data_IF_678271220659
#
_entry.id   IF_678271220659
#
_cell.length_a   1.000
_cell.length_b   1.000
_cell.length_c   1.000
_cell.angle_alpha   90.00
_cell.angle_beta   90.00
_cell.angle_gamma   90.00
#
_symmetry.space_group_name_H-M   'P 1'
#
loop_
_entity.id
_entity.type
_entity.pdbx_description
1 polymer ?
#
# COMPACT_ATOMS: atom_id res chain seq x y z
N UNK A 1 38.96 7.08 16.88
CA UNK A 1 37.72 6.83 15.92
C UNK A 1 36.22 7.49 17.44
N UNK A 2 34.89 8.28 16.71
CA UNK A 2 34.06 8.67 17.60
C UNK A 2 32.65 7.78 17.01
N UNK A 3 31.75 6.80 17.95
CA UNK A 3 31.07 6.41 17.42
C UNK A 3 29.67 7.29 17.56
N UNK A 4 29.11 6.95 16.40
CA UNK A 4 27.70 7.33 15.87
C UNK A 4 26.58 6.49 16.33
N UNK A 5 25.61 6.79 17.46
CA UNK A 5 24.49 6.12 17.65
C UNK A 5 23.37 6.39 16.57
N UNK A 6 22.52 5.07 16.25
CA UNK A 6 21.51 5.31 15.79
C UNK A 6 20.33 6.34 16.41
N UNK A 7 19.72 7.45 15.79
CA UNK A 7 18.87 8.14 16.83
C UNK A 7 17.48 7.13 17.12
N UNK A 8 17.01 7.74 18.48
CA UNK A 8 15.77 7.12 18.75
C UNK A 8 14.93 7.68 18.03
N UNK A 9 13.53 7.13 17.54
CA UNK A 9 12.20 7.36 17.35
C UNK A 9 12.07 8.61 17.24
N UNK A 10 11.85 9.22 18.38
CA UNK A 10 11.74 10.83 18.83
C UNK A 10 12.58 11.16 18.29
N UNK A 11 14.04 11.33 17.91
CA UNK A 11 14.85 12.23 17.45
C UNK A 11 14.67 12.00 16.22
N UNK A 12 14.61 11.21 15.17
CA UNK A 12 13.93 10.86 14.16
C UNK A 12 13.01 11.64 13.47
N UNK A 13 12.07 11.45 14.52
CA UNK A 13 10.60 12.53 14.56
C UNK A 13 11.26 13.84 14.21
N UNK A 14 11.92 14.62 14.74
CA UNK A 14 12.12 15.58 15.15
C UNK A 14 12.97 16.22 13.95
N UNK A 15 13.76 15.15 13.27
CA UNK A 15 14.57 15.06 11.92
C UNK A 15 14.08 15.11 10.61
N UNK A 16 13.03 14.49 10.61
CA UNK A 16 12.03 14.53 9.51
C UNK A 16 11.13 16.01 9.51
N UNK A 17 10.62 16.62 10.58
CA UNK A 17 9.74 17.66 10.59
C UNK A 17 10.90 18.61 10.15
N UNK A 18 11.83 18.90 10.65
CA UNK A 18 13.07 19.54 9.51
C UNK A 18 13.57 19.63 8.58
N UNK A 19 13.54 18.29 7.91
CA UNK A 19 13.18 17.72 6.71
C UNK A 19 11.95 17.97 5.85
N UNK A 20 10.91 18.04 6.63
CA UNK A 20 9.36 18.08 6.02
C UNK A 20 8.92 19.03 4.35
N UNK A 21 9.48 20.46 5.02
CA UNK A 21 8.85 21.75 4.18
C UNK A 21 10.12 21.05 2.50
N UNK A 22 11.27 20.66 2.23
CA UNK A 22 12.56 20.40 1.73
C UNK A 22 11.59 18.99 0.74
N UNK A 23 10.46 18.30 1.43
CA UNK A 23 10.23 17.10 0.39
C UNK A 23 8.69 17.36 0.35
N UNK A 24 8.26 18.55 1.03
CA UNK A 24 6.52 18.82 0.36
C UNK A 24 7.12 19.54 -0.54
N UNK A 25 8.03 20.56 -0.72
CA UNK A 25 8.03 21.55 -2.19
C UNK A 25 9.02 20.12 -3.02
N UNK A 26 9.78 19.63 -3.26
CA UNK A 26 10.26 18.61 -3.84
C UNK A 26 9.05 17.75 -4.28
N UNK A 27 8.44 17.10 -3.83
CA UNK A 27 7.17 16.52 -4.56
C UNK A 27 5.53 16.90 -4.49
N UNK A 28 5.93 18.00 -4.60
CA UNK A 28 4.69 18.78 -4.23
C UNK A 28 3.25 18.44 -4.02
N UNK A 29 4.03 17.32 -2.73
CA UNK A 29 2.42 16.72 -1.52
C UNK A 29 2.71 17.73 -0.17
N UNK A 30 1.64 17.63 0.81
CA UNK A 30 1.99 17.51 2.10
C UNK A 30 1.88 16.29 3.28
N UNK A 31 2.83 16.48 3.89
CA UNK A 31 2.85 15.41 4.43
C UNK A 31 2.63 15.63 6.13
N UNK A 32 1.70 14.87 6.36
CA UNK A 32 0.81 14.68 8.07
C UNK A 32 2.19 14.03 8.88
N UNK A 33 1.87 15.00 10.02
CA UNK A 33 2.35 14.43 11.32
C UNK A 33 2.48 12.83 11.33
N UNK A 34 1.36 13.01 11.70
CA UNK A 34 0.97 11.41 11.35
C UNK A 34 1.86 10.36 10.04
N UNK A 35 2.25 11.07 9.20
CA UNK A 35 3.23 10.57 8.43
C UNK A 35 4.63 10.39 8.61
N UNK A 36 4.93 11.39 9.30
CA UNK A 36 6.12 11.63 10.18
C UNK A 36 6.62 10.32 11.08
N UNK A 37 5.42 10.18 11.85
CA UNK A 37 5.99 9.50 13.13
C UNK A 37 5.51 7.57 13.01
N UNK A 38 4.47 7.73 11.42
CA UNK A 38 4.82 6.32 11.06
C UNK A 38 5.48 6.04 10.34
N UNK A 39 6.18 7.10 9.43
CA UNK A 39 7.37 6.21 9.11
C UNK A 39 8.65 6.37 10.04
N UNK A 40 9.13 6.56 10.99
CA UNK A 40 10.36 6.72 11.72
C UNK A 40 9.79 5.01 12.88
N UNK A 41 8.22 4.82 13.34
CA UNK A 41 7.63 4.04 14.12
C UNK A 41 8.40 2.57 13.47
N UNK A 42 7.37 2.29 11.75
CA UNK A 42 7.10 1.56 10.77
C UNK A 42 8.06 1.07 10.23
N UNK A 43 9.37 1.89 10.00
CA UNK A 43 10.92 1.85 9.53
C UNK A 43 11.62 1.29 10.59
N UNK A 44 11.63 1.27 11.73
CA UNK A 44 12.24 0.58 13.11
C UNK A 44 11.99 -0.65 13.62
N UNK A 45 10.59 -1.08 13.00
CA UNK A 45 10.10 -2.30 13.11
C UNK A 45 10.09 -2.89 12.16
N UNK A 46 9.83 -2.68 10.54
CA UNK A 46 9.94 -3.40 9.34
C UNK A 46 11.47 -3.54 8.76
N UNK A 47 12.09 -2.81 8.67
CA UNK A 47 13.20 -2.64 8.00
C UNK A 47 14.51 -2.37 9.43
N UNK A 48 15.33 -3.59 9.27
CA UNK A 48 15.88 -3.80 10.31
C UNK A 48 17.41 -3.93 10.26
N UNK A 49 17.47 -4.23 8.25
CA UNK A 49 18.86 -3.56 7.60
C UNK A 49 19.30 -2.63 7.42
N UNK A 50 18.60 -1.42 7.97
CA UNK A 50 18.81 -0.12 8.02
C UNK A 50 18.61 0.99 9.55
N UNK A 51 19.78 1.46 9.55
CA UNK A 51 19.83 2.80 10.40
C UNK A 51 18.88 3.09 10.42
N UNK A 52 18.32 4.04 11.31
CA UNK A 52 17.36 5.34 11.62
C UNK A 52 18.42 7.00 11.48
N UNK A 53 18.21 7.55 10.65
CA UNK A 53 16.86 8.35 10.42
C UNK A 53 17.25 7.84 8.76
N UNK A 54 17.56 7.48 8.68
CA UNK A 54 17.68 7.14 6.68
C UNK A 54 16.72 5.92 6.42
N UNK A 55 16.48 5.32 6.51
CA UNK A 55 15.24 3.95 6.17
C UNK A 55 13.59 5.24 6.66
N UNK A 56 14.09 6.08 7.38
CA UNK A 56 12.18 7.06 7.75
C UNK A 56 12.79 7.51 6.94
N UNK A 57 13.66 8.69 6.20
CA UNK A 57 13.63 9.45 5.21
C UNK A 57 13.26 9.05 3.75
N UNK A 58 13.89 7.47 3.54
CA UNK A 58 13.13 7.10 2.12
C UNK A 58 12.23 6.92 1.61
N UNK A 59 11.26 6.14 3.08
CA UNK A 59 9.94 6.32 2.99
C UNK A 59 9.11 7.71 2.96
N UNK A 60 9.41 8.43 3.54
CA UNK A 60 8.97 9.98 3.29
C UNK A 60 9.04 10.11 1.41
N UNK A 61 10.46 10.02 1.39
CA UNK A 61 10.38 10.45 -0.04
C UNK A 61 9.82 9.66 -1.73
N UNK A 62 10.10 8.29 -0.99
CA UNK A 62 9.01 6.85 -2.09
C UNK A 62 7.42 7.59 -1.88
N UNK A 63 6.99 7.45 -0.56
CA UNK A 63 5.44 8.14 -0.44
C UNK A 63 5.40 9.19 -1.30
N UNK A 64 6.16 10.84 -1.06
CA UNK A 64 5.94 11.34 -1.94
C UNK A 64 6.06 11.36 -3.26
N UNK A 65 7.40 10.65 -3.73
CA UNK A 65 7.92 10.37 -5.48
C UNK A 65 6.29 9.42 -6.09
N UNK A 66 6.01 8.66 -5.42
CA UNK A 66 4.65 7.68 -5.34
C UNK A 66 3.87 8.51 -5.86
N UNK A 67 2.98 9.35 -5.09
CA UNK A 67 1.58 10.31 -5.11
C UNK A 67 2.09 10.89 -6.36
N UNK A 68 3.05 11.92 -6.55
CA UNK A 68 3.52 12.81 -7.76
C UNK A 68 3.62 11.64 -8.98
N UNK A 69 3.90 10.59 -9.15
CA UNK A 69 3.79 9.69 -10.16
C UNK A 69 2.04 9.63 -10.50
N UNK A 70 1.78 9.17 -9.31
CA UNK A 70 -0.03 8.65 -9.51
C UNK A 70 -0.45 9.86 -10.13
N UNK A 71 -0.15 11.34 -9.35
CA UNK A 71 -0.83 12.41 -10.29
C UNK A 71 -0.45 12.92 -11.51
N UNK A 72 0.85 12.80 -12.44
CA UNK A 72 1.41 12.54 -13.53
C UNK A 72 0.81 11.29 -14.40
N UNK A 73 0.04 10.72 -13.59
CA UNK A 73 -0.35 9.38 -14.71
C UNK A 73 -1.71 9.53 -14.90
N UNK A 74 -2.27 9.48 -16.70
CA UNK A 74 -3.07 9.77 -17.03
C UNK A 74 -4.09 8.68 -16.55
N UNK A 75 -5.19 9.09 -16.13
CA UNK A 75 -6.20 8.31 -15.73
C UNK A 75 -6.41 7.01 -16.30
N UNK A 76 -6.53 6.26 -16.18
CA UNK A 76 -7.27 4.68 -17.25
C UNK A 76 -8.29 5.51 -18.43
N UNK A 77 -9.20 6.12 -17.88
CA UNK A 77 -10.42 6.33 -18.74
C UNK A 77 -9.97 7.33 -19.91
N UNK A 78 -8.54 8.07 -19.61
CA UNK A 78 -7.94 8.82 -20.96
C UNK A 78 -7.42 7.81 -21.75
N UNK A 79 -6.61 6.76 -21.63
CA UNK A 79 -6.26 5.78 -21.71
C UNK A 79 -7.06 4.87 -22.78
N UNK A 80 -8.36 4.91 -21.98
CA UNK A 80 -9.28 4.29 -23.06
C UNK A 80 -9.75 5.05 -24.19
N UNK A 81 -9.90 6.18 -24.08
CA UNK A 81 -10.23 7.52 -25.19
C UNK A 81 -9.02 7.16 -26.16
N UNK A 82 -7.95 7.67 -25.74
CA UNK A 82 -7.02 7.70 -26.64
C UNK A 82 -7.02 6.03 -27.44
N UNK A 83 -7.04 5.01 -26.97
CA UNK A 83 -7.57 3.84 -28.19
C UNK A 83 -8.54 3.61 -28.74
N UNK A 84 -9.78 4.72 -27.98
CA UNK A 84 -10.88 4.33 -29.22
C UNK A 84 -10.41 5.69 -30.28
N UNK A 85 -10.16 6.79 -30.16
CA UNK A 85 -9.79 7.58 -31.19
C UNK A 85 -8.52 6.98 -31.96
N UNK A 86 -8.06 6.00 -31.65
CA UNK A 86 -6.72 5.59 -32.29
C UNK A 86 -7.49 4.48 -33.31
N UNK A 87 -8.65 4.10 -32.78
CA UNK A 87 -8.94 2.81 -33.98
C UNK A 87 -9.93 3.41 -34.34
N UNK A 88 -10.76 4.44 -34.47
CA UNK A 88 -11.75 5.37 -35.45
C UNK A 88 -10.85 5.58 -36.20
N UNK A 89 -9.40 6.73 -36.19
CA UNK A 89 -8.32 7.30 -37.14
C UNK A 89 -8.57 5.74 -37.70
N UNK A 90 -8.20 4.89 -37.57
CA UNK A 90 -7.81 3.94 -38.88
C UNK A 90 -9.00 3.31 -39.35
N UNK A 91 -10.05 3.44 -38.57
CA UNK A 91 -11.39 2.46 -39.58
C UNK A 91 -11.93 4.02 -40.42
N UNK A 92 -11.59 5.07 -39.94
CA UNK A 92 -11.77 6.62 -40.96
C UNK A 92 -10.62 6.17 -42.16
N UNK A 93 -9.31 6.27 -42.14
CA UNK A 93 -8.76 6.28 -43.17
C UNK A 93 -8.75 4.98 -43.98
N UNK A 94 -9.22 3.76 -43.53
CA UNK A 94 -9.48 2.39 -44.02
C UNK A 94 -11.27 3.11 -44.85
N UNK A 95 -12.12 3.45 -44.68
CA UNK A 95 -13.10 3.86 -44.98
C UNK A 95 -12.69 5.04 -46.40
N UNK A 96 -11.49 6.28 -46.04
CA UNK A 96 -11.26 7.24 -46.99
C UNK A 96 -10.44 6.02 -48.24
N UNK A 97 -9.77 5.39 -48.22
CA UNK A 97 -8.92 4.32 -49.03
C UNK A 97 -10.27 3.79 -49.87
N UNK A 98 -11.30 3.30 -49.44
CA UNK A 98 -12.71 2.41 -49.78
C UNK A 98 -13.67 3.36 -50.46
N UNK A 99 -12.90 4.66 -50.40
CA UNK A 99 -13.99 5.52 -51.47
C UNK A 99 -15.30 6.12 -50.44
N UNK A 100 -15.36 5.09 -49.42
CA UNK A 100 -17.13 5.35 -48.80
C UNK A 100 -16.78 6.25 -48.15
N UNK A 101 -16.80 8.07 -48.22
CA UNK A 101 -17.18 9.07 -48.41
C UNK A 101 -18.42 9.40 -46.89
N UNK A 102 -18.98 8.48 -47.04
CA UNK A 102 -20.40 8.37 -46.01
C UNK A 102 -20.12 8.04 -44.29
N UNK A 103 -19.33 6.90 -44.97
CA UNK A 103 -18.91 6.74 -43.50
C UNK A 103 -17.32 7.12 -42.94
N UNK A 104 -16.78 7.81 -43.71
CA UNK A 104 -15.65 8.28 -43.27
C UNK A 104 -15.44 9.50 -43.11
N UNK A 105 -17.29 10.09 -43.38
CA UNK A 105 -17.70 11.66 -42.86
C UNK A 105 -18.50 11.13 -40.78
N UNK A 106 -19.02 10.00 -40.87
CA UNK A 106 -19.57 10.03 -39.54
C UNK A 106 -18.72 9.53 -38.50
N UNK A 107 -17.25 9.09 -39.21
CA UNK A 107 -16.46 8.19 -37.77
C UNK A 107 -15.47 9.96 -37.88
N UNK A 108 -15.06 10.83 -38.96
CA UNK A 108 -15.02 12.31 -38.57
C UNK A 108 -15.65 12.73 -37.44
N UNK A 109 -17.10 12.93 -37.54
CA UNK A 109 -17.87 13.53 -36.26
C UNK A 109 -17.84 12.92 -35.49
N UNK A 110 -17.36 11.21 -35.16
CA UNK A 110 -17.32 10.57 -34.03
C UNK A 110 -15.54 10.83 -33.62
N UNK A 111 -14.72 11.14 -34.31
CA UNK A 111 -14.00 11.56 -33.36
C UNK A 111 -13.67 12.37 -33.14
N UNK A 112 -14.27 13.81 -33.18
CA UNK A 112 -14.12 15.26 -33.32
C UNK A 112 -14.78 15.02 -31.61
N UNK A 113 -16.08 14.13 -31.36
CA UNK A 113 -16.65 13.69 -30.16
C UNK A 113 -15.68 13.49 -29.40
N UNK A 114 -15.07 12.32 -29.53
CA UNK A 114 -14.10 11.88 -28.49
C UNK A 114 -12.97 12.77 -28.16
N UNK A 115 -12.25 13.43 -29.42
CA UNK A 115 -11.19 14.21 -28.74
C UNK A 115 -12.01 15.75 -28.29
N UNK A 116 -13.14 16.01 -28.41
CA UNK A 116 -13.57 17.08 -27.65
C UNK A 116 -13.82 16.51 -25.95
N UNK A 117 -14.66 15.46 -25.86
CA UNK A 117 -14.38 14.64 -24.44
C UNK A 117 -13.21 14.15 -23.85
N UNK A 118 -12.29 13.68 -24.66
CA UNK A 118 -10.78 13.88 -24.13
C UNK A 118 -10.13 14.88 -23.16
N UNK A 119 -10.69 15.99 -24.11
CA UNK A 119 -9.94 17.37 -23.79
C UNK A 119 -10.65 17.89 -22.89
N UNK A 120 -11.71 17.74 -22.70
CA UNK A 120 -12.49 18.36 -21.78
C UNK A 120 -12.03 17.53 -20.37
N UNK A 121 -12.19 16.02 -20.35
CA UNK A 121 -11.02 15.17 -19.18
C UNK A 121 -10.04 15.38 -18.92
N UNK A 122 -9.07 15.80 -19.87
CA UNK A 122 -7.58 16.18 -19.82
C UNK A 122 -7.79 17.71 -18.97
N UNK A 123 -8.64 18.60 -19.24
CA UNK A 123 -8.39 20.19 -18.89
C UNK A 123 -8.91 19.75 -17.02
N UNK A 124 -10.15 18.98 -17.09
CA UNK A 124 -10.20 18.15 -15.46
C UNK A 124 -9.44 17.93 -14.94
N UNK A 125 -8.61 16.93 -15.36
CA UNK A 125 -7.86 16.28 -14.51
C UNK A 125 -6.51 17.55 -13.84
N UNK A 126 -5.46 18.10 -15.02
CA UNK A 126 -4.84 18.57 -15.15
C UNK A 126 -5.57 20.08 -14.18
N UNK A 127 -6.90 20.51 -13.98
CA UNK A 127 -7.28 21.61 -13.32
C UNK A 127 -6.95 21.13 -11.76
N UNK A 128 -7.16 19.87 -11.37
CA UNK A 128 -7.05 19.36 -9.86
C UNK A 128 -8.18 18.14 -9.44
N UNK A 129 -8.90 18.23 -10.28
CA UNK A 129 -9.90 16.97 -10.06
C UNK A 129 -9.70 15.39 -10.25
N UNK A 130 -8.12 15.22 -9.77
CA UNK A 130 -7.37 14.52 -9.99
C UNK A 130 -7.92 13.72 -8.58
N UNK A 131 -8.76 12.87 -7.92
CA UNK A 131 -9.13 12.06 -7.06
C UNK A 131 -7.85 11.92 -6.20
N UNK A 132 -6.88 11.95 -6.31
CA UNK A 132 -5.45 11.66 -5.65
C UNK A 132 -4.99 12.66 -5.12
N UNK A 133 -5.39 12.40 -3.62
CA UNK A 133 -5.08 13.50 -2.86
C UNK A 133 -3.59 13.73 -2.52
N UNK A 134 -3.09 15.05 -2.65
CA UNK A 134 -1.58 14.94 -2.77
C UNK A 134 -1.11 15.22 -0.76
N UNK A 135 -1.43 14.18 -0.47
CA UNK A 135 -1.01 14.12 1.30
C UNK A 135 -0.63 12.42 1.36
N UNK A 136 0.45 12.79 1.77
CA UNK A 136 1.34 11.08 2.38
C UNK A 136 1.00 11.70 3.82
N UNK A 137 -0.13 10.70 4.19
CA UNK A 137 -0.18 9.85 5.53
C UNK A 137 0.09 8.86 6.07
N UNK A 138 -0.30 8.50 6.89
CA UNK A 138 0.06 6.96 7.74
C UNK A 138 0.20 6.03 6.80
N UNK A 139 -1.45 5.97 5.60
CA UNK A 139 -1.82 4.96 5.04
C UNK A 139 -1.16 4.87 3.83
N UNK A 140 -0.24 5.85 3.51
CA UNK A 140 0.47 5.98 2.17
C UNK A 140 1.93 5.20 2.68
N UNK A 141 2.66 5.93 4.09
CA UNK A 141 3.94 5.50 4.41
C UNK A 141 3.33 3.81 4.50
N UNK A 142 2.40 2.86 5.17
CA UNK A 142 2.23 1.56 5.29
C UNK A 142 1.90 1.16 4.14
N UNK A 143 1.80 1.55 3.09
CA UNK A 143 1.29 1.08 1.71
C UNK A 143 3.22 1.08 1.17
N UNK A 144 3.46 1.97 0.71
CA UNK A 144 4.89 2.00 0.78
C UNK A 144 5.73 0.98 1.35
N UNK A 145 6.10 0.74 2.76
CA UNK A 145 6.40 -0.69 3.46
C UNK A 145 5.89 -1.57 3.47
N UNK A 146 4.89 -2.17 2.92
CA UNK A 146 3.88 -3.57 2.44
C UNK A 146 4.51 -3.62 1.11
N UNK A 147 4.49 -2.63 -0.03
CA UNK A 147 5.11 -2.70 -1.00
C UNK A 147 6.80 -3.44 -0.96
N UNK A 148 7.40 -2.35 -0.21
CA UNK A 148 9.04 -3.00 -0.34
C UNK A 148 9.26 -4.18 0.66
N UNK A 149 8.61 -4.59 1.36
CA UNK A 149 8.97 -5.72 2.08
C UNK A 149 8.51 -6.34 1.80
N UNK A 150 6.74 -6.48 1.39
CA UNK A 150 6.08 -7.92 1.13
C UNK A 150 5.49 -8.03 2.46
N UNK A 151 5.32 -7.04 3.79
CA UNK A 151 5.04 -7.73 4.53
C UNK A 151 3.67 -6.86 5.06
N UNK A 152 2.60 -7.29 4.80
CA UNK A 152 1.32 -6.37 4.97
C UNK A 152 1.44 -5.48 6.06
N UNK A 153 1.72 -4.22 6.17
CA UNK A 153 1.99 -3.56 7.32
C UNK A 153 0.37 -2.40 7.62
N UNK A 154 -0.75 -2.83 7.76
CA UNK A 154 -1.68 -2.89 8.32
C UNK A 154 -1.74 -2.03 9.59
N UNK A 155 -1.88 -1.06 10.26
CA UNK A 155 -2.76 -0.45 11.75
C UNK A 155 -3.75 -1.52 11.48
N UNK A 156 -3.97 -2.19 12.74
CA UNK A 156 -5.17 -3.24 13.22
C UNK A 156 -6.30 -2.50 12.57
N UNK A 157 -6.76 -2.86 11.80
CA UNK A 157 -7.81 -2.76 10.57
C UNK A 157 -9.17 -2.89 11.58
N UNK A 158 -10.37 -2.04 11.64
CA UNK A 158 -11.43 -3.05 12.48
C UNK A 158 -11.89 -4.13 11.61
N UNK A 159 -11.32 -4.26 10.56
CA UNK A 159 -11.66 -6.02 9.97
C UNK A 159 -10.82 -6.93 10.56
N UNK A 160 -9.53 -6.63 10.69
CA UNK A 160 -8.25 -7.53 11.20
C UNK A 160 -8.36 -7.57 12.53
N UNK A 161 -9.22 -6.91 13.25
CA UNK A 161 -9.40 -6.83 14.84
C UNK A 161 -10.55 -7.84 14.75
N UNK A 162 -11.64 -7.31 13.88
CA UNK A 162 -12.44 -9.01 13.60
C UNK A 162 -11.86 -9.96 13.45
N UNK A 163 -11.09 -10.11 12.50
CA UNK A 163 -10.49 -11.22 12.27
C UNK A 163 -9.63 -12.01 12.98
N UNK A 164 -9.00 -10.80 14.16
CA UNK A 164 -8.04 -11.99 15.25
C UNK A 164 -8.35 -11.86 16.59
N UNK A 165 -10.37 -11.54 16.27
CA UNK A 165 -10.84 -11.87 17.83
C UNK A 165 -12.04 -13.15 17.22
N UNK A 166 -12.23 -13.52 16.11
CA UNK A 166 -12.55 -14.75 15.13
C UNK A 166 -11.43 -16.18 15.20
N UNK A 167 -10.07 -15.51 15.91
CA UNK A 167 -8.85 -16.48 15.14
C UNK A 167 -9.32 -18.00 15.32
N UNK A 168 -9.62 -17.84 17.04
CA UNK A 168 -10.02 -19.69 17.52
C UNK A 168 -10.94 -20.44 16.77
N UNK A 169 -12.21 -19.74 16.72
CA UNK A 169 -12.92 -20.23 15.93
C UNK A 169 -12.86 -20.63 14.29
N UNK A 170 -11.69 -19.96 13.85
CA UNK A 170 -11.71 -20.64 12.27
C UNK A 170 -10.03 -21.14 12.27
N UNK A 171 -9.46 -21.46 13.61
CA UNK A 171 -8.25 -22.47 14.21
C UNK A 171 -9.61 -23.91 14.04
N UNK A 172 -10.61 -23.91 14.96
CA UNK A 172 -11.47 -24.96 14.99
C UNK A 172 -11.79 -25.19 14.09
N UNK A 173 -12.12 -25.11 12.91
CA UNK A 173 -12.45 -25.41 11.58
C UNK A 173 -11.63 -26.87 11.15
N UNK A 174 -10.52 -26.50 11.26
CA UNK A 174 -9.70 -27.82 11.33
C UNK A 174 -8.78 -28.42 12.52
N UNK A 175 -8.70 -27.60 13.00
CA UNK A 175 -8.28 -28.49 14.68
C UNK A 175 -9.56 -28.95 15.75
N UNK A 176 -9.60 -30.63 15.42
CA UNK A 176 -10.81 -30.55 16.35
C UNK A 176 -10.44 -30.89 18.00
N UNK A 177 -10.62 -30.62 19.13
CA UNK A 177 -9.98 -30.79 20.42
C UNK A 177 -8.59 -29.39 20.52
N UNK A 178 -8.22 -29.72 21.25
CA UNK A 178 -6.76 -29.07 21.84
C UNK A 178 -7.16 -27.64 21.89
N UNK A 179 -7.90 -27.17 22.80
CA UNK A 179 -8.48 -26.01 23.08
C UNK A 179 -7.65 -25.01 23.43
N UNK A 180 -7.08 -25.52 24.98
CA UNK A 180 -5.68 -24.98 25.90
C UNK A 180 -5.07 -24.25 24.47
N UNK A 181 -4.80 -25.57 23.61
CA UNK A 181 -3.43 -24.93 22.54
C UNK A 181 -4.07 -23.55 21.42
N UNK A 182 -4.89 -23.60 21.49
CA UNK A 182 -5.54 -22.78 20.78
C UNK A 182 -5.94 -21.63 20.85
N UNK A 183 -5.83 -21.58 22.10
CA UNK A 183 -6.42 -20.35 23.40
C UNK A 183 -4.98 -19.71 23.50
N UNK A 184 -4.04 -20.56 23.91
CA UNK A 184 -2.63 -20.46 23.66
C UNK A 184 -2.28 -19.38 22.93
N UNK A 185 -2.27 -19.94 22.25
CA UNK A 185 -1.39 -19.33 20.43
C UNK A 185 -2.35 -18.03 20.15
N UNK A 186 -3.79 -18.12 19.96
CA UNK A 186 -4.59 -17.27 19.63
C UNK A 186 -3.98 -15.71 20.51
N UNK A 187 -3.99 -16.16 21.84
CA UNK A 187 -3.63 -14.91 22.93
C UNK A 187 -2.36 -14.04 22.90
N UNK A 188 -1.19 -15.08 22.40
CA UNK A 188 -0.02 -14.41 22.12
C UNK A 188 -0.08 -13.75 20.82
N UNK A 189 -0.64 -14.68 19.50
CA UNK A 189 -0.56 -13.78 18.34
C UNK A 189 -1.44 -12.35 18.84
N UNK A 190 -2.52 -11.93 19.14
CA UNK A 190 -3.34 -11.45 19.75
C UNK A 190 -2.18 -10.23 20.35
N UNK A 191 -1.61 -10.50 21.29
CA UNK A 191 -0.95 -9.44 21.71
C UNK A 191 0.43 -9.22 21.11
N UNK A 192 1.08 -10.15 20.48
CA UNK A 192 1.68 -9.66 19.58
C UNK A 192 1.52 -8.66 18.67
N UNK A 193 -0.01 -8.67 17.63
CA UNK A 193 -0.20 -7.75 16.74
C UNK A 193 -0.79 -6.40 17.26
N UNK A 194 -0.91 -6.39 18.61
CA UNK A 194 -1.74 -5.13 19.10
C UNK A 194 0.00 -4.45 19.56
N UNK A 195 1.18 -4.68 19.02
CA UNK A 195 1.76 -3.95 19.61
C UNK A 195 2.62 -4.15 21.11
N UNK A 196 2.06 -4.87 21.76
CA UNK A 196 2.29 -4.99 23.52
C UNK A 196 4.20 -6.09 23.37
N UNK A 197 4.66 -6.31 22.62
CA UNK A 197 5.67 -7.37 22.39
C UNK A 197 6.75 -6.40 21.51
N UNK A 198 7.77 -7.08 22.28
CA UNK A 198 8.81 -6.52 21.82
C UNK A 198 9.41 -6.74 19.81
N UNK A 199 9.63 -5.54 19.31
CA UNK A 199 9.52 -6.08 17.72
C UNK A 199 10.99 -6.55 17.31
N UNK A 200 11.96 -6.94 18.02
CA UNK A 200 12.90 -7.42 18.32
C UNK A 200 12.97 -9.48 18.55
N UNK A 201 11.46 -9.53 18.54
CA UNK A 201 11.56 -10.97 19.14
C UNK A 201 10.05 -11.53 17.99
N UNK A 202 10.48 -12.79 17.61
CA UNK A 202 9.35 -13.75 16.95
C UNK A 202 7.98 -13.30 17.08
N UNK A 203 6.51 -12.76 16.34
CA UNK A 203 5.31 -12.82 16.97
C UNK A 203 4.96 -13.90 17.53
N UNK A 204 5.00 -15.48 17.73
CA UNK A 204 5.14 -16.08 18.90
C UNK A 204 6.38 -17.24 18.47
N UNK A 205 6.51 -17.72 19.27
CA UNK A 205 7.36 -18.76 20.09
C UNK A 205 7.00 -19.95 20.62
N UNK A 206 6.73 -21.02 20.04
CA UNK A 206 5.84 -21.94 20.95
C UNK A 206 6.73 -23.47 20.39
N UNK A 207 6.61 -24.41 21.28
CA UNK A 207 6.94 -25.48 21.66
C UNK A 207 5.57 -26.15 21.64
N UNK A 208 5.10 -27.10 20.47
CA UNK A 208 3.90 -27.92 20.86
C UNK A 208 4.70 -29.32 21.51
N UNK A 209 3.80 -29.65 22.50
CA UNK A 209 4.52 -30.91 23.33
C UNK A 209 3.43 -32.03 22.98
N UNK A 210 3.58 -33.22 22.98
CA UNK A 210 2.32 -34.39 23.22
C UNK A 210 2.86 -35.61 21.91
N UNK A 211 2.31 -36.81 21.74
CA UNK A 211 2.47 -37.97 20.89
C UNK A 211 2.42 -37.62 19.37
N UNK A 212 2.55 -37.98 18.85
CA UNK A 212 2.81 -38.08 17.43
C UNK A 212 1.32 -38.31 17.12
N UNK A 213 0.08 -37.61 16.04
CA UNK A 213 -1.05 -37.74 15.52
C UNK A 213 -1.59 -36.42 16.24
N UNK A 214 -1.51 -35.87 17.29
CA UNK A 214 -2.11 -35.54 17.84
C UNK A 214 -2.78 -33.85 17.35
N UNK A 215 -2.28 -33.89 16.51
CA UNK A 215 -2.51 -32.20 15.84
C UNK A 215 -1.71 -31.15 15.65
N UNK A 216 -0.18 -31.43 16.30
CA UNK A 216 0.90 -30.15 16.44
C UNK A 216 1.08 -29.45 15.44
N UNK A 217 1.54 -30.60 14.24
CA UNK A 217 1.54 -29.96 12.71
C UNK A 217 0.63 -29.05 11.94
N UNK A 218 -0.54 -29.70 12.34
CA UNK A 218 -1.88 -29.26 11.65
C UNK A 218 -1.92 -28.18 12.24
N UNK A 219 -2.09 -27.67 13.57
CA UNK A 219 -2.23 -26.51 14.24
C UNK A 219 -1.11 -25.56 13.51
N UNK A 220 0.32 -25.70 13.30
CA UNK A 220 1.08 -24.77 12.60
C UNK A 220 0.69 -24.29 11.14
N UNK A 221 -0.07 -25.48 10.46
CA UNK A 221 -0.68 -25.37 9.24
C UNK A 221 -1.53 -24.43 8.99
N UNK A 222 -2.87 -24.72 10.12
CA UNK A 222 -4.09 -23.68 10.27
C UNK A 222 -3.47 -22.76 10.29
N UNK A 223 -2.72 -22.11 11.54
CA UNK A 223 -1.78 -20.38 11.55
C UNK A 223 -1.73 -20.16 10.66
N UNK A 224 -0.74 -20.80 9.80
CA UNK A 224 0.34 -20.49 8.39
C UNK A 224 -1.11 -20.33 7.42
N UNK A 225 -2.14 -20.95 7.61
CA UNK A 225 -3.25 -20.34 6.59
C UNK A 225 -4.17 -19.19 6.77
N UNK A 226 -4.27 -19.32 8.26
CA UNK A 226 -5.27 -17.90 8.60
C UNK A 226 -4.18 -16.60 9.18
N UNK A 227 -2.55 -16.70 9.27
CA UNK A 227 -2.22 -15.44 8.86
C UNK A 227 -2.32 -15.03 7.57
#
# INVERSE_FOLDING_TARGET
PILVHEPSIAETIEILKGLRERYENHHHVTITDGALQAAAELSARYIQDRNLPDKAIDLIDEAGARLRIKRLTAPPELKELDSKIAKISDEKDKAIKDQDFEKAAQLRDSQEKLESERKSKESSWREGESDVKMVVDEDVIAQVISSSTGIPVFKLTQAESKKLMGMEAELHKRIIGQDEAVAALSRSIRRARVGLKDPKRPTGSFIFAGPTGVGKTELAKALASFL
#
